data_IF_371867246084
#
_entry.id   IF_371867246084
#
_cell.length_a   1.000
_cell.length_b   1.000
_cell.length_c   1.000
_cell.angle_alpha   90.00
_cell.angle_beta   90.00
_cell.angle_gamma   90.00
#
_symmetry.space_group_name_H-M   'P 1'
#
loop_
_entity.id
_entity.type
_entity.pdbx_description
1 polymer ?
#
# COMPACT_ATOMS: atom_id res chain seq x y z
N UNK A 1 0.32 -16.89 -24.13
CA UNK A 1 -0.44 -16.25 -23.21
C UNK A 1 0.31 -14.60 -22.77
N UNK A 2 1.08 -14.91 -22.05
CA UNK A 2 2.06 -13.09 -22.17
C UNK A 2 2.11 -12.66 -23.32
N UNK A 3 2.78 -13.43 -25.00
CA UNK A 3 3.08 -12.95 -25.70
C UNK A 3 2.07 -11.45 -25.93
N UNK A 4 0.33 -11.94 -25.70
CA UNK A 4 -1.00 -11.06 -26.05
C UNK A 4 -0.90 -10.14 -25.19
N UNK A 5 -0.23 -10.04 -23.69
CA UNK A 5 -0.91 -9.34 -22.77
C UNK A 5 0.55 -8.22 -23.31
N UNK A 6 1.42 -8.41 -23.77
CA UNK A 6 2.38 -7.63 -24.02
C UNK A 6 2.15 -6.97 -25.24
N UNK A 7 1.56 -7.45 -26.65
CA UNK A 7 1.11 -6.61 -27.39
C UNK A 7 0.23 -5.82 -27.22
N UNK A 8 -0.82 -6.12 -26.56
CA UNK A 8 -1.77 -5.06 -25.56
C UNK A 8 -1.40 -3.47 -24.98
N UNK A 9 -0.47 -3.93 -24.30
CA UNK A 9 0.33 -2.99 -23.85
C UNK A 9 1.25 -2.06 -24.09
N UNK A 10 1.80 -2.20 -25.56
CA UNK A 10 2.76 -1.66 -26.37
C UNK A 10 1.38 -0.93 -27.22
N UNK A 11 0.59 -1.94 -27.64
CA UNK A 11 -0.37 -0.84 -28.40
C UNK A 11 -1.07 0.04 -27.59
N UNK A 12 -1.18 0.33 -26.02
CA UNK A 12 -1.26 1.38 -25.74
C UNK A 12 -0.42 2.20 -25.39
N UNK A 13 0.66 2.22 -25.50
CA UNK A 13 2.28 3.04 -25.00
C UNK A 13 2.31 2.69 -23.34
N UNK A 14 1.79 1.63 -22.25
CA UNK A 14 1.45 1.22 -21.28
C UNK A 14 3.00 0.26 -20.86
N UNK A 15 3.75 1.03 -20.51
CA UNK A 15 5.06 0.08 -20.43
C UNK A 15 5.40 -0.14 -18.98
N UNK A 16 6.02 -1.33 -18.19
CA UNK A 16 5.69 -2.30 -17.21
C UNK A 16 6.58 -1.62 -16.65
N UNK A 17 6.63 -1.15 -15.14
CA UNK A 17 7.24 -0.45 -14.46
C UNK A 17 7.95 -1.34 -14.04
N UNK A 18 9.63 -0.50 -13.70
CA UNK A 18 10.56 -1.28 -13.26
C UNK A 18 10.75 -1.89 -11.85
N UNK A 19 11.37 -2.75 -11.38
CA UNK A 19 11.31 -3.54 -9.96
C UNK A 19 11.47 -2.27 -8.98
N UNK A 20 12.57 -1.53 -9.30
CA UNK A 20 12.72 -0.17 -8.77
C UNK A 20 11.77 0.26 -8.05
N UNK A 21 11.31 1.10 -9.10
CA UNK A 21 9.66 2.15 -9.24
C UNK A 21 8.36 1.22 -8.13
N UNK A 22 8.51 -0.28 -8.52
CA UNK A 22 7.40 -1.11 -7.81
C UNK A 22 7.96 -1.34 -5.49
N UNK A 23 9.12 -1.21 -5.86
CA UNK A 23 9.74 -1.09 -4.57
C UNK A 23 10.04 0.46 -3.63
N UNK A 24 10.03 0.98 -4.49
CA UNK A 24 10.07 2.77 -3.93
C UNK A 24 8.04 2.79 -3.86
N UNK A 25 7.51 2.59 -4.67
CA UNK A 25 5.53 3.03 -4.26
C UNK A 25 6.05 2.44 -2.73
N UNK A 26 5.75 0.74 -2.68
CA UNK A 26 5.87 0.01 -1.20
C UNK A 26 6.53 0.80 0.06
N UNK A 27 7.63 1.37 -0.39
CA UNK A 27 8.71 1.91 0.98
C UNK A 27 7.37 3.31 1.04
N UNK A 28 7.03 4.04 0.47
CA UNK A 28 6.32 5.14 0.61
C UNK A 28 5.11 5.10 1.02
N UNK A 29 4.39 3.89 0.91
CA UNK A 29 3.30 3.58 1.70
C UNK A 29 3.33 3.07 3.25
N UNK A 30 4.54 2.53 2.95
CA UNK A 30 5.11 1.99 4.73
C UNK A 30 5.34 3.52 5.39
N UNK A 31 6.06 4.59 4.81
CA UNK A 31 5.92 5.68 5.80
C UNK A 31 4.81 6.31 6.28
N UNK A 32 3.98 6.60 5.33
CA UNK A 32 2.41 6.72 5.26
C UNK A 32 1.70 6.01 6.94
N UNK A 33 2.04 5.10 6.27
CA UNK A 33 1.04 4.08 7.32
C UNK A 33 1.95 4.30 8.96
N UNK A 34 3.29 3.96 9.02
CA UNK A 34 3.87 4.27 10.16
C UNK A 34 3.91 5.78 10.83
N UNK A 35 3.23 6.81 9.91
CA UNK A 35 3.26 8.25 10.26
C UNK A 35 1.58 8.30 11.05
N UNK A 36 0.83 7.38 10.33
CA UNK A 36 -0.48 7.34 10.77
C UNK A 36 -0.55 7.02 11.96
N UNK A 37 0.29 5.92 12.47
CA UNK A 37 0.49 4.77 13.56
C UNK A 37 0.90 6.04 14.65
N UNK A 38 1.87 6.59 14.19
CA UNK A 38 2.55 7.05 15.21
C UNK A 38 1.74 8.14 15.81
N UNK A 39 0.94 9.01 15.30
CA UNK A 39 -0.11 9.74 15.34
C UNK A 39 -1.04 9.35 15.92
N UNK A 40 -2.01 8.14 15.79
CA UNK A 40 -2.86 7.26 16.23
C UNK A 40 -2.61 7.33 17.73
N UNK A 41 -1.05 6.07 17.83
CA UNK A 41 -1.07 5.59 19.12
C UNK A 41 0.18 6.60 20.21
N UNK A 42 0.60 7.73 19.77
CA UNK A 42 0.94 8.62 20.70
C UNK A 42 0.65 8.74 21.87
N UNK A 43 -0.66 8.95 22.20
CA UNK A 43 -1.15 9.08 23.85
C UNK A 43 -0.91 7.94 24.89
N UNK A 44 -1.24 6.42 24.37
CA UNK A 44 -0.74 5.50 24.92
C UNK A 44 0.20 5.09 25.01
N UNK A 45 1.07 5.57 23.95
CA UNK A 45 2.72 5.31 24.45
C UNK A 45 3.42 6.15 25.15
N UNK A 46 3.08 7.66 24.94
CA UNK A 46 3.64 8.02 26.17
C UNK A 46 3.36 8.11 27.37
N UNK A 47 2.02 7.34 28.13
CA UNK A 47 1.18 7.20 29.26
C UNK A 47 1.90 6.23 29.69
N UNK A 48 2.55 5.08 29.21
CA UNK A 48 3.05 3.73 29.34
C UNK A 48 4.48 4.14 30.08
N UNK A 49 4.27 3.87 31.68
CA UNK A 49 5.80 4.66 32.05
C UNK A 49 6.57 3.25 32.60
N UNK A 50 5.81 1.77 32.43
CA UNK A 50 6.51 0.54 32.62
C UNK A 50 7.36 0.01 31.39
N UNK A 51 7.92 -0.17 30.94
CA UNK A 51 8.48 -1.66 29.76
C UNK A 51 7.52 -2.71 29.42
N UNK A 52 7.46 -3.21 30.46
CA UNK A 52 6.33 -4.27 30.27
C UNK A 52 5.20 -4.52 29.79
N UNK A 53 4.50 -2.86 30.50
CA UNK A 53 3.33 -2.32 29.66
C UNK A 53 3.17 -2.30 28.35
N UNK A 54 4.21 -1.27 27.85
CA UNK A 54 4.86 -0.36 26.67
C UNK A 54 4.74 -1.68 25.81
N UNK A 55 5.91 -3.13 26.17
CA UNK A 55 5.90 -3.92 25.38
C UNK A 55 4.77 -5.06 24.72
N UNK A 56 4.21 -5.18 25.77
CA UNK A 56 2.37 -6.04 25.46
C UNK A 56 1.41 -5.01 25.13
N UNK A 57 1.84 -3.87 25.29
CA UNK A 57 0.72 -2.57 24.12
C UNK A 57 1.26 -2.91 22.49
N UNK A 58 2.24 -2.54 22.00
CA UNK A 58 2.79 -2.68 21.39
C UNK A 58 2.62 -4.05 20.50
N UNK A 59 2.71 -5.18 21.03
CA UNK A 59 2.06 -6.30 20.62
C UNK A 59 0.64 -6.80 19.81
N UNK A 60 -0.29 -6.39 20.80
CA UNK A 60 -1.58 -6.57 20.79
C UNK A 60 -1.37 -5.27 19.64
N UNK A 61 -1.23 -4.44 19.45
CA UNK A 61 -1.24 -3.66 18.07
C UNK A 61 -0.89 -3.82 16.79
N UNK A 62 0.24 -4.56 16.85
CA UNK A 62 0.70 -5.44 15.75
C UNK A 62 -0.58 -6.11 14.88
N UNK A 63 -1.33 -6.54 15.60
CA UNK A 63 -2.02 -7.26 14.61
C UNK A 63 -3.31 -6.27 13.88
N UNK A 64 -3.56 -5.06 14.36
CA UNK A 64 -3.99 -3.81 14.12
C UNK A 64 -3.49 -3.14 13.01
N UNK A 65 -2.48 -2.83 13.43
CA UNK A 65 -1.55 -1.61 12.43
C UNK A 65 -1.87 -2.60 10.81
N UNK A 66 -1.32 -4.21 11.03
CA UNK A 66 -1.15 -5.00 9.90
C UNK A 66 -2.99 -4.98 8.86
N UNK A 67 -3.79 -5.24 9.92
CA UNK A 67 -5.39 -5.10 9.39
C UNK A 67 -5.71 -4.26 8.34
N UNK A 68 -5.16 -2.88 8.99
CA UNK A 68 -5.10 -1.66 8.60
C UNK A 68 -4.49 -1.29 7.16
N UNK A 69 -3.86 -1.50 7.24
CA UNK A 69 -2.74 -1.56 6.24
C UNK A 69 -2.95 -2.21 5.02
N UNK A 70 -4.11 -3.52 5.36
CA UNK A 70 -4.16 -4.50 4.18
C UNK A 70 -5.69 -3.57 3.93
N UNK A 71 -6.42 -2.64 4.71
CA UNK A 71 -7.60 -2.17 4.28
C UNK A 71 -7.26 -0.61 3.89
N UNK A 72 -6.11 0.11 3.97
CA UNK A 72 -5.63 0.89 3.70
C UNK A 72 -5.11 0.59 1.84
N UNK A 73 -4.46 -0.15 1.83
CA UNK A 73 -3.68 -0.10 0.64
C UNK A 73 -4.93 -0.87 -0.55
N UNK A 74 -5.67 -1.93 0.05
CA UNK A 74 -6.77 -2.48 -0.58
C UNK A 74 -7.92 -1.09 -1.34
N UNK A 75 -8.17 -0.15 -0.10
CA UNK A 75 -9.01 0.73 -0.63
C UNK A 75 -8.41 1.44 -1.47
N UNK A 76 -7.24 1.86 -1.66
CA UNK A 76 -7.06 2.84 -2.20
C UNK A 76 -6.88 2.09 -3.61
N UNK A 77 -6.00 1.19 -3.86
CA UNK A 77 -5.58 0.49 -4.97
C UNK A 77 -7.58 0.00 -5.76
N UNK A 78 -8.22 -0.26 -5.17
CA UNK A 78 -9.95 -0.40 -6.10
C UNK A 78 -10.10 0.78 -5.85
N UNK A 79 -10.16 1.69 -5.20
CA UNK A 79 -11.37 3.46 -5.99
C UNK A 79 -10.21 4.18 -6.77
N UNK A 80 -8.61 4.02 -6.53
CA UNK A 80 -8.26 4.92 -7.44
C UNK A 80 -7.25 4.19 -8.36
N UNK A 81 -7.40 2.55 -8.89
CA UNK A 81 -6.27 2.37 -9.18
C UNK A 81 -4.70 2.10 -9.04
N UNK A 82 -4.39 3.23 -7.32
CA UNK A 82 -2.80 3.38 -7.25
C UNK A 82 -3.33 3.64 -5.79
N UNK A 83 -2.22 3.10 -4.64
CA UNK A 83 -1.91 3.42 -3.47
C UNK A 83 -1.32 4.87 -3.59
N UNK A 84 -1.29 5.26 -2.05
CA UNK A 84 -1.05 6.73 -2.83
C UNK A 84 0.36 7.11 -2.71
N UNK A 85 1.49 5.72 -1.88
CA UNK A 85 3.26 5.35 -2.59
C UNK A 85 2.99 5.17 -4.13
N UNK A 86 2.14 4.60 -4.34
CA UNK A 86 2.21 4.50 -6.30
C UNK A 86 2.06 6.06 -6.99
N UNK A 87 1.08 6.25 -6.74
CA UNK A 87 0.31 7.53 -6.90
C UNK A 87 1.41 8.78 -7.23
N UNK A 88 2.32 8.78 -6.07
CA UNK A 88 3.67 9.34 -5.99
C UNK A 88 5.40 9.18 -6.92
N UNK A 89 4.93 7.84 -7.15
CA UNK A 89 5.92 7.14 -7.85
C UNK A 89 5.48 7.08 -9.81
N UNK A 90 4.24 7.82 -9.63
CA UNK A 90 3.36 7.51 -10.96
C UNK A 90 3.66 6.03 -11.79
N UNK A 91 3.02 5.20 -10.71
CA UNK A 91 2.81 3.85 -11.30
C UNK A 91 1.77 3.45 -10.55
N UNK A 92 0.85 2.40 -11.87
CA UNK A 92 -0.84 2.63 -11.28
C UNK A 92 -0.91 0.79 -11.58
N UNK A 93 -1.84 0.17 -10.33
CA UNK A 93 -2.16 -1.43 -11.12
C UNK A 93 -3.35 -1.12 -11.33
N UNK A 94 -3.09 -1.62 -12.82
CA UNK A 94 -4.44 -1.99 -13.79
C UNK A 94 -5.14 -3.06 -14.03
N UNK A 95 -5.82 -3.48 -14.39
CA UNK A 95 -6.83 -4.85 -14.52
C UNK A 95 -6.14 -5.17 -16.34
N UNK A 96 -5.51 -6.60 -16.27
CA UNK A 96 -4.70 -6.90 -17.47
C UNK A 96 -5.97 -6.95 -18.97
N UNK A 97 -7.12 -7.44 -18.54
CA UNK A 97 -8.29 -7.50 -19.25
C UNK A 97 -9.02 -6.28 -19.58
N UNK A 98 -9.15 -5.04 -18.93
CA UNK A 98 -9.90 -3.80 -19.00
C UNK A 98 -8.87 -2.52 -19.14
N UNK A 99 -7.65 -3.03 -18.98
CA UNK A 99 -6.80 -2.63 -18.71
C UNK A 99 -7.07 -0.47 -17.91
N UNK A 100 -8.18 -1.03 -17.14
CA UNK A 100 -8.60 -0.14 -16.42
C UNK A 100 -8.28 -0.58 -15.18
N UNK A 101 -8.77 0.52 -14.06
CA UNK A 101 -8.96 0.47 -12.60
C UNK A 101 -9.47 -1.47 -12.04
N UNK A 102 -8.52 -1.83 -11.31
CA UNK A 102 -9.82 -2.90 -10.79
C UNK A 102 -10.27 -2.79 -10.04
N UNK A 103 -11.13 -3.68 -10.68
CA UNK A 103 -12.52 -3.37 -9.68
C UNK A 103 -13.26 -5.07 -8.96
N UNK A 104 -14.36 -5.26 -8.50
CA UNK A 104 -14.17 -6.41 -7.40
C UNK A 104 -15.01 -6.89 -8.06
N UNK A 105 -15.62 -6.93 -9.22
CA UNK A 105 -16.62 -7.47 -10.26
C UNK A 105 -15.89 -8.48 -11.67
#
# INVERSE_FOLDING_TARGET
MSMQIEEKLQNEEISLAPFAKRIMAFSIDEIIVVFLFIIIYWEPLSTSTNFDDARNLVLNLFWQINLLKVIYHTFFVWYYGASPGQMITKTMCINVEILDKPNLT
#
